data_IF_259238192953
#
_entry.id   IF_259238192953
#
_cell.length_a   1.000
_cell.length_b   1.000
_cell.length_c   1.000
_cell.angle_alpha   90.00
_cell.angle_beta   90.00
_cell.angle_gamma   90.00
#
_symmetry.space_group_name_H-M   'P 1'
#
loop_
_entity.id
_entity.type
_entity.pdbx_description
1 polymer ?
#
# COMPACT_ATOMS: atom_id res chain seq x y z
N UNK A 1 -3.61 13.10 -11.24
CA UNK A 1 -4.17 11.97 -10.64
C UNK A 1 -5.79 11.77 -11.80
N UNK A 2 -5.73 10.50 -12.15
CA UNK A 2 -7.11 10.35 -12.99
C UNK A 2 -8.33 11.20 -11.95
N UNK A 3 -9.56 11.66 -12.71
CA UNK A 3 -10.23 11.94 -11.83
C UNK A 3 -10.81 10.61 -10.80
N UNK A 4 -11.22 10.24 -11.52
CA UNK A 4 -11.74 9.12 -10.70
C UNK A 4 -11.11 8.40 -9.41
N UNK A 5 -9.74 8.47 -9.02
CA UNK A 5 -9.04 8.59 -7.88
C UNK A 5 -9.18 9.53 -7.24
N UNK A 6 -9.13 10.86 -8.03
CA UNK A 6 -8.96 12.08 -7.11
C UNK A 6 -10.70 11.86 -5.98
N UNK A 7 -11.63 11.51 -6.99
CA UNK A 7 -12.85 11.37 -5.46
C UNK A 7 -12.97 10.55 -5.05
N UNK A 8 -12.13 9.49 -4.66
CA UNK A 8 -11.72 8.48 -4.00
C UNK A 8 -11.44 9.26 -2.31
N UNK A 9 -10.03 10.00 -2.86
CA UNK A 9 -9.43 10.88 -2.00
C UNK A 9 -9.53 12.22 -1.51
N UNK A 10 -10.99 12.25 -1.13
CA UNK A 10 -11.48 13.82 -1.13
C UNK A 10 -10.92 13.94 0.62
N UNK A 11 -11.01 12.97 1.54
CA UNK A 11 -10.56 13.21 2.68
C UNK A 11 -9.39 12.73 2.96
N UNK A 12 -8.60 12.93 2.49
CA UNK A 12 -7.03 11.91 2.43
C UNK A 12 -6.02 13.23 1.91
N UNK A 13 -4.88 13.22 3.22
CA UNK A 13 -4.30 14.28 2.79
C UNK A 13 -2.87 13.68 1.90
N UNK A 14 -2.54 14.16 0.59
CA UNK A 14 -1.81 13.95 -0.34
C UNK A 14 -0.50 14.20 -0.43
N UNK A 15 0.85 13.85 -0.04
CA UNK A 15 1.67 14.53 0.01
C UNK A 15 2.01 14.55 -2.22
N UNK A 16 3.12 15.58 -2.04
CA UNK A 16 3.38 15.53 -3.32
C UNK A 16 4.31 14.51 -4.18
N UNK A 17 3.64 14.63 -5.19
CA UNK A 17 3.99 13.06 -6.42
C UNK A 17 5.78 12.71 -6.24
N UNK A 18 6.20 11.81 -6.38
CA UNK A 18 7.06 11.55 -6.31
C UNK A 18 8.08 11.84 -7.54
N UNK A 19 9.22 12.06 -7.56
CA UNK A 19 10.43 12.49 -8.66
C UNK A 19 10.32 10.86 -9.31
N UNK A 20 10.73 10.97 -10.30
CA UNK A 20 11.31 10.30 -11.12
C UNK A 20 12.37 9.11 -10.79
N UNK A 21 13.23 9.73 -10.07
CA UNK A 21 14.48 9.41 -9.39
C UNK A 21 13.91 8.44 -8.22
N UNK A 22 13.03 9.18 -7.36
CA UNK A 22 12.58 8.63 -6.41
C UNK A 22 12.01 7.06 -7.20
N UNK A 23 11.56 7.31 -8.04
CA UNK A 23 10.42 6.14 -8.35
C UNK A 23 11.81 5.12 -8.98
N UNK A 24 12.86 5.43 -10.28
CA UNK A 24 13.66 4.47 -10.52
C UNK A 24 14.00 4.05 -9.28
N UNK A 25 14.81 4.62 -8.28
CA UNK A 25 15.56 3.98 -7.08
C UNK A 25 14.35 2.62 -6.17
N UNK A 26 13.37 3.42 -5.75
CA UNK A 26 12.63 2.03 -5.36
C UNK A 26 12.59 0.96 -5.82
N UNK A 27 12.58 0.82 -7.19
CA UNK A 27 12.24 -0.28 -8.42
C UNK A 27 13.74 -0.89 -8.55
N UNK A 28 14.97 0.09 -8.00
CA UNK A 28 16.37 -1.14 -8.48
C UNK A 28 16.27 -2.16 -6.86
N UNK A 29 16.05 -1.12 -5.70
CA UNK A 29 16.70 -1.51 -4.45
C UNK A 29 15.31 -2.46 -3.82
N UNK A 30 14.39 -3.05 -4.00
CA UNK A 30 12.91 -3.48 -3.47
C UNK A 30 13.12 -4.72 -3.92
N UNK A 31 13.96 -5.09 -5.27
CA UNK A 31 14.00 -6.64 -5.85
C UNK A 31 12.74 -7.31 -5.63
N UNK A 32 11.43 -6.16 -6.12
CA UNK A 32 10.42 -6.59 -6.63
C UNK A 32 9.61 -5.68 -7.69
N UNK A 33 8.65 -5.91 -8.79
CA UNK A 33 8.13 -5.54 -9.59
C UNK A 33 6.79 -4.67 -8.92
N UNK A 34 7.06 -3.17 -9.18
CA UNK A 34 5.80 -2.78 -8.70
C UNK A 34 4.35 -2.62 -9.80
N UNK A 35 3.60 -2.94 -9.28
CA UNK A 35 2.40 -2.64 -10.25
C UNK A 35 2.35 -1.14 -10.76
N UNK A 36 1.55 -0.92 -11.75
CA UNK A 36 1.76 -0.02 -12.57
C UNK A 36 0.24 1.16 -12.03
N UNK A 37 0.03 0.77 -11.68
CA UNK A 37 -1.45 1.15 -10.67
C UNK A 37 -0.53 2.15 -9.71
N UNK A 38 -0.25 1.19 -8.74
CA UNK A 38 0.35 1.89 -7.48
C UNK A 38 1.57 2.68 -7.92
N UNK A 39 2.45 2.79 -9.10
CA UNK A 39 3.35 3.23 -9.75
C UNK A 39 2.94 5.14 -10.24
N UNK A 40 1.67 4.79 -10.65
CA UNK A 40 0.57 6.27 -11.27
C UNK A 40 0.59 6.93 -10.20
N UNK A 41 0.29 5.95 -8.67
CA UNK A 41 -0.69 6.84 -7.70
C UNK A 41 0.76 7.71 -7.00
N UNK A 42 2.07 6.85 -7.35
CA UNK A 42 3.19 7.33 -6.41
C UNK A 42 3.52 8.96 -7.27
N UNK A 43 3.45 8.57 -8.58
CA UNK A 43 4.13 9.59 -9.81
C UNK A 43 2.93 10.75 -9.34
N UNK A 44 1.76 10.56 -9.28
CA UNK A 44 0.71 11.66 -8.70
C UNK A 44 0.49 12.22 -7.08
N UNK A 45 0.91 11.38 -6.31
CA UNK A 45 1.18 11.49 -5.01
C UNK A 45 1.83 10.69 -3.84
N UNK A 46 3.17 11.32 -3.56
CA UNK A 46 4.04 10.34 -2.82
C UNK A 46 3.85 9.99 -1.56
N UNK A 47 2.67 9.19 -1.29
CA UNK A 47 2.24 8.93 0.21
C UNK A 47 1.19 9.95 0.63
N UNK A 48 0.75 9.65 1.98
CA UNK A 48 -0.43 10.73 2.06
C UNK A 48 -1.14 9.61 3.46
N UNK A 49 -2.14 10.34 3.96
CA UNK A 49 -2.94 9.75 4.83
C UNK A 49 -4.55 10.09 5.41
N UNK A 50 -5.54 9.53 5.78
CA UNK A 50 -6.64 10.24 5.74
C UNK A 50 -7.70 8.95 5.67
N UNK A 51 -9.07 9.45 5.61
CA UNK A 51 -10.10 8.63 5.09
C UNK A 51 -10.38 8.65 3.63
N UNK A 52 -10.63 7.03 3.80
CA UNK A 52 -11.22 6.69 2.15
C UNK A 52 -12.65 5.99 2.36
N UNK A 53 -14.15 6.57 2.51
CA UNK A 53 -15.15 6.54 2.84
C UNK A 53 -14.92 6.55 4.43
N UNK A 54 -15.21 5.11 5.09
CA UNK A 54 -15.37 5.45 6.37
C UNK A 54 -14.00 3.94 6.98
N UNK A 55 -13.06 3.83 5.77
CA UNK A 55 -11.61 3.42 6.15
C UNK A 55 -10.30 4.36 6.35
N UNK A 56 -9.16 4.47 6.93
CA UNK A 56 -8.24 5.07 7.02
C UNK A 56 -7.09 4.13 6.64
N UNK A 57 -6.36 5.44 6.29
CA UNK A 57 -5.49 4.50 5.24
C UNK A 57 -4.52 5.52 5.61
N UNK A 58 -3.43 4.79 6.07
CA UNK A 58 -1.77 5.67 5.95
C UNK A 58 -0.81 4.90 4.42
N UNK A 59 -0.32 5.41 3.55
CA UNK A 59 0.42 5.25 2.75
C UNK A 59 1.95 5.83 2.33
N UNK A 60 2.65 5.25 3.07
CA UNK A 60 3.83 5.28 3.19
C UNK A 60 4.90 6.06 1.89
N UNK A 61 6.14 7.10 1.58
CA UNK A 61 6.51 7.62 0.70
C UNK A 61 7.31 6.03 0.35
N UNK A 62 7.58 6.64 -1.05
CA UNK A 62 8.26 5.47 -1.90
C UNK A 62 10.17 5.12 -1.26
N UNK A 63 10.35 6.54 -1.08
CA UNK A 63 11.58 6.24 -0.39
C UNK A 63 11.58 5.69 1.02
N UNK A 64 10.52 5.89 1.69
CA UNK A 64 10.52 4.87 3.38
C UNK A 64 9.77 3.25 3.11
N UNK A 65 9.63 2.79 1.85
CA UNK A 65 9.04 1.16 1.80
C UNK A 65 9.94 0.69 2.40
N UNK A 66 11.33 0.74 1.76
CA UNK A 66 12.28 -0.28 2.28
C UNK A 66 12.60 0.04 3.74
N UNK A 67 12.94 0.98 4.06
CA UNK A 67 13.09 0.95 5.58
C UNK A 67 12.28 0.38 6.56
N UNK A 68 10.72 0.31 6.38
CA UNK A 68 9.91 0.16 7.04
C UNK A 68 9.75 -2.03 6.70
N UNK A 69 10.20 -2.21 5.32
CA UNK A 69 9.95 -3.66 5.41
C UNK A 69 10.92 -3.96 6.03
N UNK A 70 12.56 -3.66 6.23
CA UNK A 70 13.44 -3.95 6.51
C UNK A 70 13.09 -3.69 8.38
N UNK A 71 12.41 -3.11 8.57
CA UNK A 71 12.61 -2.59 10.27
C UNK A 71 11.43 -3.35 10.52
N UNK A 72 10.30 -3.66 9.68
CA UNK A 72 9.20 -4.75 10.35
C UNK A 72 9.69 -6.52 10.12
N UNK A 73 11.33 -6.47 9.35
CA UNK A 73 11.61 -7.33 9.86
C UNK A 73 10.39 -8.43 8.65
N UNK A 74 10.10 -7.91 7.61
CA UNK A 74 8.52 -8.33 6.78
C UNK A 74 8.79 -9.95 5.93
N UNK A 75 10.35 -9.60 5.35
CA UNK A 75 10.66 -11.25 4.80
C UNK A 75 11.10 -12.14 5.83
N UNK A 76 11.18 -11.47 7.03
CA UNK A 76 11.73 -13.02 7.81
C UNK A 76 10.58 -13.58 8.51
N UNK A 77 9.59 -13.07 8.72
CA UNK A 77 7.86 -13.20 9.10
C UNK A 77 6.42 -13.60 8.18
N UNK A 78 6.68 -12.42 7.27
CA UNK A 78 5.61 -12.78 6.35
C UNK A 78 6.63 -13.05 4.79
N UNK A 79 7.09 -13.90 4.79
CA UNK A 79 7.92 -13.63 3.63
C UNK A 79 7.49 -13.86 2.17
N UNK A 80 7.89 -13.09 1.00
CA UNK A 80 7.32 -12.82 -0.48
C UNK A 80 5.88 -11.61 -0.22
N UNK A 81 5.44 -10.91 0.76
CA UNK A 81 4.67 -9.62 1.30
C UNK A 81 5.82 -8.49 1.16
N UNK A 82 5.57 -7.31 0.40
CA UNK A 82 5.79 -6.43 0.36
C UNK A 82 4.79 -5.15 0.85
N UNK A 83 5.27 -4.70 2.24
CA UNK A 83 4.15 -3.37 2.89
C UNK A 83 4.64 -2.11 2.43
N UNK A 84 3.46 -1.39 1.84
CA UNK A 84 3.27 -0.34 1.72
C UNK A 84 2.50 1.14 2.52
N UNK A 85 1.90 0.71 3.33
CA UNK A 85 1.06 1.56 3.91
C UNK A 85 0.38 0.65 5.32
N UNK A 86 -0.55 1.26 5.90
CA UNK A 86 -0.78 1.18 7.05
C UNK A 86 -2.91 1.27 7.59
N UNK A 87 -3.29 0.71 8.55
CA UNK A 87 -4.64 1.08 8.61
C UNK A 87 -4.54 2.12 9.69
N UNK A 88 -2.84 2.23 10.50
CA UNK A 88 -3.15 3.07 11.33
C UNK A 88 -3.50 2.71 12.98
N UNK A 89 -3.99 1.56 13.32
CA UNK A 89 -4.40 0.53 14.41
C UNK A 89 -4.12 -0.82 14.39
N UNK A 90 -2.80 -1.35 13.63
CA UNK A 90 -1.76 -1.95 13.77
C UNK A 90 -2.09 -3.08 12.84
N UNK A 91 -2.40 -2.98 11.66
CA UNK A 91 -2.48 -3.46 10.22
C UNK A 91 -0.99 -2.95 9.23
N UNK A 92 -0.70 -3.73 8.91
CA UNK A 92 0.03 -3.65 6.97
C UNK A 92 -0.82 -3.76 6.03
N UNK A 93 -0.47 -3.02 4.77
CA UNK A 93 -1.21 -3.56 4.12
C UNK A 93 -0.04 -3.46 2.79
N UNK A 94 -0.25 -4.66 2.15
CA UNK A 94 1.41 -5.11 1.38
C UNK A 94 0.69 -5.58 -0.24
N UNK A 95 1.76 -6.19 -1.06
CA UNK A 95 2.02 -6.45 -2.05
C UNK A 95 1.80 -8.28 -1.92
N UNK A 96 1.04 -8.96 -2.37
CA UNK A 96 1.70 -10.58 -2.06
C UNK A 96 2.40 -10.56 -3.36
N UNK A 97 3.20 -10.48 -3.08
CA UNK A 97 4.74 -11.30 -4.43
C UNK A 97 4.80 -12.71 -5.08
N UNK A 98 4.24 -13.35 -3.70
CA UNK A 98 3.97 -14.78 -4.28
C UNK A 98 2.69 -15.12 -5.67
N UNK A 99 2.32 -14.03 -6.16
CA UNK A 99 1.04 -14.24 -6.93
C UNK A 99 1.33 -13.51 -8.15
N UNK A 100 0.80 -13.38 -9.26
CA UNK A 100 0.78 -12.66 -10.24
C UNK A 100 -0.39 -12.50 -10.98
N UNK A 101 -0.65 -11.35 -11.12
CA UNK A 101 -0.53 -10.35 -10.65
C UNK A 101 -0.51 -10.31 -9.38
N UNK A 102 0.39 -9.28 -8.43
CA UNK A 102 0.53 -8.98 -6.91
C UNK A 102 -1.08 -8.54 -6.41
N UNK A 103 -1.56 -9.41 -5.37
CA UNK A 103 -2.48 -9.31 -4.75
C UNK A 103 -2.60 -8.09 -4.00
N UNK A 104 -3.33 -7.28 -2.96
CA UNK A 104 -2.89 -6.64 -2.11
C UNK A 104 -3.38 -7.60 -1.24
N UNK A 105 -2.76 -7.90 0.34
CA UNK A 105 -3.15 -8.56 1.78
C UNK A 105 -2.74 -7.68 2.53
N UNK A 106 -3.99 -7.62 3.28
CA UNK A 106 -3.82 -7.24 5.08
C UNK A 106 -2.76 -8.19 6.06
N UNK A 107 -1.56 -7.49 6.97
CA UNK A 107 -0.77 -8.49 7.97
C UNK A 107 -0.91 -7.65 8.95
N UNK A 108 -0.88 -8.56 10.39
CA UNK A 108 -0.86 -7.75 11.67
C UNK A 108 0.35 -7.48 11.68
N UNK A 109 0.81 -6.34 12.25
CA UNK A 109 2.09 -5.91 12.39
C UNK A 109 2.53 -6.53 14.06
N UNK A 110 1.90 -7.14 15.05
CA UNK A 110 2.26 -7.64 16.17
C UNK A 110 1.76 -9.33 15.96
N UNK A 111 2.65 -10.15 15.69
CA UNK A 111 2.55 -11.72 15.65
C UNK A 111 2.55 -11.85 13.78
N UNK A 112 3.13 -10.85 13.44
CA UNK A 112 3.22 -11.04 12.08
C UNK A 112 4.02 -12.32 11.63
N UNK A 113 2.59 -13.06 10.85
CA UNK A 113 2.86 -14.26 9.73
C UNK A 113 2.40 -14.35 8.97
N UNK A 114 3.48 -14.91 7.66
CA UNK A 114 2.36 -14.99 6.56
C UNK A 114 0.79 -15.54 6.30
N UNK A 115 0.90 -16.82 7.21
CA UNK A 115 -0.62 -17.38 6.93
C UNK A 115 -1.64 -16.63 8.00
N UNK A 116 -1.68 -15.61 8.06
CA UNK A 116 -2.38 -13.85 8.80
C UNK A 116 -2.60 -13.13 7.55
N UNK A 117 -1.58 -13.15 6.40
CA UNK A 117 -1.71 -12.68 5.42
C UNK A 117 -3.09 -12.61 4.50
N UNK A 118 -4.46 -11.31 4.93
CA UNK A 118 -5.51 -11.73 4.07
C UNK A 118 -5.40 -10.96 2.83
N UNK A 119 -6.06 -11.63 1.82
CA UNK A 119 -6.62 -11.14 0.56
C UNK A 119 -7.69 -9.77 1.00
N UNK A 120 -7.36 -8.59 0.66
CA UNK A 120 -8.00 -7.41 0.83
C UNK A 120 -8.79 -6.61 -0.65
N UNK A 121 -7.64 -6.88 -2.16
CA UNK A 121 -8.03 -6.19 -3.24
C UNK A 121 -7.27 -7.14 -4.03
N UNK A 122 -7.76 -6.52 -5.45
CA UNK A 122 -7.14 -7.07 -6.40
C UNK A 122 -6.14 -6.22 -7.53
N UNK A 123 -6.42 -5.38 -6.90
CA UNK A 123 -4.99 -3.94 -7.25
C UNK A 123 -4.90 -2.77 -6.36
N UNK A 124 -4.44 -2.28 -6.40
CA UNK A 124 -3.62 -1.04 -5.65
C UNK A 124 -5.66 0.03 -5.75
N UNK A 125 -5.92 0.11 -7.24
CA UNK A 125 -6.83 0.58 -7.31
C UNK A 125 -7.93 0.03 -6.66
N UNK A 126 -8.35 -0.99 -7.22
CA UNK A 126 -9.13 -1.78 -6.99
C UNK A 126 -9.15 -1.65 -4.67
N UNK A 127 -8.38 -1.58 -4.04
CA UNK A 127 -8.33 -1.33 -2.72
C UNK A 127 -9.39 0.09 -2.32
N UNK A 128 -8.74 0.98 -3.08
CA UNK A 128 -9.30 2.32 -3.03
C UNK A 128 -10.72 2.48 -2.57
N UNK A 129 -10.94 1.74 -4.31
CA UNK A 129 -12.61 1.43 -4.65
C UNK A 129 -13.19 0.95 -3.38
N UNK A 130 -13.08 -0.43 -2.53
CA UNK A 130 -13.23 -1.47 -1.87
C UNK A 130 -13.77 -0.32 -0.76
N UNK A 131 -12.25 0.53 -0.61
CA UNK A 131 -12.24 1.01 0.64
C UNK A 131 -13.54 2.32 1.07
N UNK A 132 -13.73 2.86 0.12
CA UNK A 132 -14.62 3.99 0.00
C UNK A 132 -16.05 3.14 0.03
N UNK A 133 -16.29 2.37 -0.52
CA UNK A 133 -17.64 1.53 -0.54
C UNK A 133 -17.79 0.81 0.70
N UNK A 134 -16.88 0.91 1.40
CA UNK A 134 -17.38 0.12 3.21
C UNK A 134 -18.03 0.66 3.72
N UNK A 135 -18.02 0.13 4.68
CA UNK A 135 -18.89 0.48 6.14
C UNK A 135 -18.20 0.29 7.13
N UNK A 136 -16.77 0.80 7.38
CA UNK A 136 -15.75 0.48 8.07
C UNK A 136 -14.99 -0.92 8.12
N UNK A 137 -15.54 -1.97 7.78
CA UNK A 137 -15.89 -3.32 8.17
C UNK A 137 -15.15 -4.29 7.20
N UNK A 138 -14.54 -3.53 6.13
CA UNK A 138 -13.56 -4.13 4.91
C UNK A 138 -12.17 -4.98 5.72
N UNK A 139 -11.52 -4.30 6.99
CA UNK A 139 -10.73 -3.96 7.93
C UNK A 139 -10.83 -5.03 9.04
#
# INVERSE_FOLDING_TARGET
MKESLGSLLTDFSLDEGASQETIANIKNISGIYFPDDYLDFLQDANGGEGFIGEEYLILWKAEELETFNREYEVEKYAPGIFLFGSNGGGEGFGFDTRSTPYKIVQVPFVGMDLQHANHVADSFTNLLERMNQSDGSLL
#
